data_IF_178678962837
#
_entry.id   IF_178678962837
#
_cell.length_a   1.000
_cell.length_b   1.000
_cell.length_c   1.000
_cell.angle_alpha   90.00
_cell.angle_beta   90.00
_cell.angle_gamma   90.00
#
_symmetry.space_group_name_H-M   'P 1'
#
loop_
_entity.id
_entity.type
_entity.pdbx_description
1 polymer ?
#
# COMPACT_ATOMS: atom_id res chain seq x y z
N UNK A 1 -15.29 -7.94 11.50
CA UNK A 1 -14.47 -8.74 10.33
C UNK A 1 -14.09 -8.76 9.22
N UNK A 2 -12.48 -9.10 9.20
CA UNK A 2 -11.73 -8.93 7.35
C UNK A 2 -12.43 -9.91 6.58
N UNK A 3 -12.77 -9.15 5.53
CA UNK A 3 -13.18 -10.23 4.50
C UNK A 3 -11.81 -9.69 3.84
N UNK A 4 -11.75 -11.72 3.26
CA UNK A 4 -10.96 -12.34 2.17
C UNK A 4 -10.24 -13.85 2.62
N UNK A 5 -9.06 -14.04 2.35
CA UNK A 5 -8.61 -13.15 1.36
C UNK A 5 -9.02 -13.40 0.10
N UNK A 6 -9.20 -12.45 -0.78
CA UNK A 6 -9.73 -12.40 -2.48
C UNK A 6 -8.96 -12.25 -3.37
N UNK A 7 -8.79 -12.90 -4.56
CA UNK A 7 -7.86 -12.57 -5.34
C UNK A 7 -7.58 -10.79 -5.65
N UNK A 8 -6.83 -10.02 -6.46
CA UNK A 8 -6.93 -8.81 -6.71
C UNK A 8 -7.84 -8.42 -8.09
N UNK A 9 -8.51 -9.31 -8.62
CA UNK A 9 -9.38 -9.50 -10.05
C UNK A 9 -10.99 -9.59 -8.95
N UNK A 10 -11.45 -8.53 -8.61
CA UNK A 10 -12.64 -8.33 -7.62
C UNK A 10 -13.94 -8.15 -8.51
N UNK A 11 -14.70 -9.51 -8.67
CA UNK A 11 -15.41 -10.20 -9.89
C UNK A 11 -16.74 -9.02 -9.32
N UNK A 12 -16.83 -8.52 -8.37
CA UNK A 12 -18.04 -7.79 -8.05
C UNK A 12 -17.49 -6.23 -7.54
N UNK A 13 -18.47 -5.54 -7.94
CA UNK A 13 -18.48 -4.37 -7.11
C UNK A 13 -19.55 -4.16 -5.55
N UNK A 14 -18.34 -3.86 -4.88
CA UNK A 14 -19.04 -3.49 -3.24
C UNK A 14 -19.01 -2.67 -2.69
N UNK A 15 -20.02 -2.18 -1.85
CA UNK A 15 -19.67 -0.63 -1.14
C UNK A 15 -19.13 -1.13 0.30
N UNK A 16 -18.27 -0.03 0.61
CA UNK A 16 -17.99 0.22 1.74
C UNK A 16 -16.29 1.33 1.48
N UNK A 17 -15.92 2.02 2.90
CA UNK A 17 -15.14 2.73 3.17
C UNK A 17 -14.56 2.01 4.44
N UNK A 18 -13.08 1.98 4.22
CA UNK A 18 -12.21 1.37 5.63
C UNK A 18 -11.27 1.74 4.95
N UNK A 19 -10.37 0.20 5.87
CA UNK A 19 -8.81 -0.33 5.19
C UNK A 19 -8.57 -1.65 4.54
N UNK A 20 -7.92 -1.46 3.73
CA UNK A 20 -7.56 -2.87 2.92
C UNK A 20 -6.01 -3.33 2.99
N UNK A 21 -5.42 -4.57 3.01
CA UNK A 21 -4.04 -4.92 2.92
C UNK A 21 -3.94 -6.02 1.24
N UNK A 22 -2.45 -5.61 0.93
CA UNK A 22 -2.36 -6.60 -0.12
C UNK A 22 -1.35 -7.29 0.12
N UNK A 23 -1.48 -8.96 -0.25
CA UNK A 23 -0.59 -9.77 0.21
C UNK A 23 0.08 -10.11 -1.60
N UNK A 24 1.50 -10.63 -1.36
CA UNK A 24 1.75 -10.96 -2.41
C UNK A 24 2.47 -12.47 -2.26
N UNK A 25 2.04 -13.17 -3.43
CA UNK A 25 1.60 -14.84 -3.42
C UNK A 25 2.91 -14.94 -4.84
N UNK A 26 3.46 -14.26 -5.49
CA UNK A 26 4.22 -14.48 -6.86
C UNK A 26 5.78 -14.90 -6.56
N UNK A 27 6.58 -15.16 -7.35
CA UNK A 27 7.97 -15.60 -7.38
C UNK A 27 9.12 -14.67 -7.57
N UNK A 28 8.77 -13.23 -7.89
CA UNK A 28 9.83 -12.34 -7.92
C UNK A 28 10.70 -12.33 -6.95
N UNK A 29 11.96 -12.90 -6.91
CA UNK A 29 13.20 -13.15 -6.29
C UNK A 29 13.11 -12.48 -5.02
N UNK A 30 13.33 -11.02 -4.88
CA UNK A 30 13.05 -10.32 -4.17
C UNK A 30 12.41 -10.32 -3.20
N UNK A 31 11.08 -10.45 -3.62
CA UNK A 31 9.86 -10.67 -2.31
C UNK A 31 9.63 -11.94 -1.84
N UNK A 32 10.60 -13.12 -1.94
CA UNK A 32 10.73 -14.83 -1.76
C UNK A 32 10.47 -14.68 -0.34
N UNK A 33 11.16 -13.92 0.30
CA UNK A 33 11.15 -13.56 2.00
C UNK A 33 9.81 -13.25 2.78
N UNK A 34 8.85 -12.16 1.93
CA UNK A 34 7.61 -12.01 2.17
C UNK A 34 6.30 -12.42 1.59
N UNK A 35 6.71 -13.52 0.83
CA UNK A 35 5.53 -14.52 0.16
C UNK A 35 4.68 -14.88 1.19
N UNK A 36 3.27 -14.75 0.22
CA UNK A 36 2.29 -14.52 1.55
C UNK A 36 1.13 -15.52 1.27
N UNK A 37 1.01 -16.54 0.84
CA UNK A 37 0.00 -17.20 0.08
C UNK A 37 -1.46 -17.55 1.00
N UNK A 38 -0.87 -17.43 2.58
CA UNK A 38 -2.18 -17.56 3.26
C UNK A 38 -2.50 -16.03 3.52
N UNK A 39 -2.15 -15.36 3.04
CA UNK A 39 -2.72 -14.09 3.20
C UNK A 39 -2.31 -13.00 4.60
N UNK A 40 -1.25 -13.60 5.47
CA UNK A 40 -0.73 -13.53 6.73
C UNK A 40 -0.17 -11.79 6.91
N UNK A 41 0.49 -11.97 5.92
CA UNK A 41 1.83 -11.17 6.05
C UNK A 41 1.74 -10.01 4.54
N UNK A 42 1.28 -8.19 5.01
CA UNK A 42 1.48 -7.88 3.95
C UNK A 42 2.55 -6.97 3.10
N UNK A 43 2.38 -7.29 1.80
CA UNK A 43 3.50 -6.22 1.23
C UNK A 43 2.94 -4.51 1.55
N UNK A 44 1.93 -4.50 1.22
CA UNK A 44 0.96 -2.99 1.37
C UNK A 44 0.09 -2.94 2.64
N UNK A 45 -0.17 -1.63 3.07
CA UNK A 45 -1.41 -1.27 3.55
C UNK A 45 -2.12 0.10 3.03
N UNK A 46 -3.39 0.27 3.09
CA UNK A 46 -3.70 1.24 2.58
C UNK A 46 -5.34 1.36 2.86
N UNK A 47 -5.70 2.73 2.64
CA UNK A 47 -6.92 2.99 3.13
C UNK A 47 -7.85 3.70 2.08
N UNK A 48 -9.34 3.69 2.24
CA UNK A 48 -10.18 4.22 1.34
C UNK A 48 -11.07 5.26 2.26
N UNK A 49 -11.04 6.16 1.84
CA UNK A 49 -11.90 7.38 2.43
C UNK A 49 -13.22 7.79 1.67
N UNK A 50 -14.27 7.86 2.13
CA UNK A 50 -15.42 8.65 1.32
C UNK A 50 -15.23 9.67 0.65
N UNK A 51 -15.58 9.94 -0.47
CA UNK A 51 -15.87 11.08 -1.32
C UNK A 51 -16.31 12.39 0.16
N UNK A 52 -15.31 13.28 0.31
CA UNK A 52 -15.61 14.85 1.31
C UNK A 52 -15.29 14.24 2.67
N UNK A 53 -15.54 13.52 2.99
CA UNK A 53 -15.06 12.72 4.53
C UNK A 53 -13.81 13.94 5.23
N UNK A 54 -13.10 14.57 3.97
CA UNK A 54 -12.01 15.49 4.34
C UNK A 54 -12.16 17.04 5.09
N UNK A 55 -13.81 17.00 4.28
CA UNK A 55 -14.64 18.12 4.50
C UNK A 55 -15.71 18.34 5.70
N UNK A 56 -15.56 17.61 6.50
CA UNK A 56 -16.47 16.99 7.37
C UNK A 56 -18.23 16.86 6.92
N UNK A 57 -18.22 16.18 5.33
CA UNK A 57 -18.99 15.94 5.41
C UNK A 57 -19.73 14.84 5.18
N UNK A 58 -21.06 14.51 6.05
CA UNK A 58 -21.88 13.46 6.34
C UNK A 58 -22.52 13.08 4.85
N UNK A 59 -21.57 12.24 4.19
CA UNK A 59 -22.26 11.38 3.09
C UNK A 59 -22.80 10.61 3.48
N UNK A 60 -24.48 10.12 3.44
CA UNK A 60 -25.34 9.42 3.96
C UNK A 60 -25.42 8.46 1.86
N UNK A 61 -24.63 8.81 1.22
CA UNK A 61 -24.90 7.92 -0.13
C UNK A 61 -23.86 6.52 0.42
N UNK A 62 -24.20 5.39 -0.31
CA UNK A 62 -23.45 3.95 0.12
C UNK A 62 -22.48 4.38 -1.15
N UNK A 63 -21.15 4.12 -0.14
CA UNK A 63 -19.81 4.74 -1.61
C UNK A 63 -18.83 3.29 -1.97
N UNK A 64 -18.71 3.51 -2.82
CA UNK A 64 -17.69 2.42 -3.69
C UNK A 64 -16.15 2.64 -3.04
N UNK A 65 -15.57 2.60 -2.14
CA UNK A 65 -14.57 3.57 -2.13
C UNK A 65 -13.20 2.70 -1.86
N UNK A 66 -13.53 1.30 -1.26
CA UNK A 66 -12.85 0.64 -0.80
C UNK A 66 -12.45 -0.40 -2.19
N UNK A 67 -13.82 -0.72 -3.17
CA UNK A 67 -13.26 -1.36 -4.41
C UNK A 67 -13.18 -0.48 -5.05
N UNK A 68 -13.08 0.88 -5.74
CA UNK A 68 -12.23 1.75 -6.88
C UNK A 68 -10.78 1.66 -6.12
N UNK A 69 -10.72 1.73 -4.89
CA UNK A 69 -9.20 1.91 -4.37
C UNK A 69 -7.98 0.58 -4.65
N UNK A 70 -9.49 -0.57 -4.70
CA UNK A 70 -8.24 -1.59 -4.93
C UNK A 70 -8.48 -2.06 -6.59
N UNK A 71 -9.02 -1.53 -7.27
CA UNK A 71 -9.25 -1.71 -8.66
C UNK A 71 -8.12 -0.57 -9.24
N UNK A 72 -8.03 0.34 -8.38
CA UNK A 72 -6.95 1.79 -8.93
C UNK A 72 -5.10 0.48 -8.88
N UNK A 73 -5.18 -0.28 -7.46
CA UNK A 73 -3.89 -1.03 -7.37
C UNK A 73 -3.77 -1.67 -8.18
N UNK A 74 -5.29 -2.77 -8.35
CA UNK A 74 -4.92 -3.51 -9.78
C UNK A 74 -4.34 -3.20 -11.03
N UNK A 75 -4.78 -2.07 -11.24
CA UNK A 75 -4.75 -1.21 -13.01
C UNK A 75 -2.83 -0.43 -12.64
N UNK A 76 -2.56 -0.09 -10.99
CA UNK A 76 -1.30 0.22 -10.89
C UNK A 76 -0.22 -1.07 -11.13
N UNK A 77 -0.56 -2.15 -10.12
CA UNK A 77 0.34 -3.48 -10.45
C UNK A 77 0.58 -3.59 -11.92
N UNK A 78 -0.61 -4.23 -12.40
CA UNK A 78 -0.69 -4.01 -14.17
C UNK A 78 0.20 -3.34 -15.13
N UNK A 79 0.55 -2.17 -14.83
CA UNK A 79 1.19 -1.55 -15.55
C UNK A 79 2.44 -1.44 -15.19
N UNK A 80 2.92 -2.12 -14.26
CA UNK A 80 4.22 -2.31 -14.21
C UNK A 80 4.78 -3.70 -14.95
N UNK A 81 5.63 -3.87 -15.18
CA UNK A 81 6.46 -4.44 -15.94
C UNK A 81 6.96 -5.69 -15.60
N UNK A 82 7.14 -5.94 -14.24
CA UNK A 82 7.53 -6.97 -13.75
C UNK A 82 6.72 -7.24 -12.13
N UNK A 83 5.07 -6.90 -12.15
CA UNK A 83 4.72 -7.56 -11.80
C UNK A 83 3.25 -8.11 -12.64
N UNK A 84 2.51 -8.64 -11.61
CA UNK A 84 0.85 -8.81 -12.43
C UNK A 84 -0.11 -9.22 -11.31
N UNK A 85 -1.48 -8.67 -11.75
CA UNK A 85 -1.78 -8.58 -10.50
C UNK A 85 -2.55 -10.18 -9.94
N UNK A 86 -2.39 -10.98 -10.65
CA UNK A 86 -2.40 -12.63 -10.28
C UNK A 86 -1.73 -13.19 -9.14
N UNK A 87 -0.70 -12.14 -8.88
CA UNK A 87 0.51 -12.74 -7.89
C UNK A 87 0.00 -12.02 -6.44
N UNK A 88 -1.66 -11.30 -6.66
CA UNK A 88 -1.97 -10.77 -5.43
C UNK A 88 -3.14 -11.33 -4.85
N UNK A 89 -3.32 -10.96 -3.45
CA UNK A 89 -4.56 -11.39 -2.94
C UNK A 89 -4.46 -9.94 -1.86
N UNK A 90 -6.25 -9.98 -1.50
CA UNK A 90 -6.29 -8.71 -0.50
C UNK A 90 -7.07 -9.02 0.57
N UNK A 91 -7.35 -8.12 1.64
CA UNK A 91 -8.20 -8.54 2.35
C UNK A 91 -8.46 -7.10 2.81
N UNK A 92 -9.71 -6.83 3.38
CA UNK A 92 -10.22 -5.63 3.63
C UNK A 92 -11.12 -5.61 4.68
N UNK A 93 -11.20 -4.06 5.44
CA UNK A 93 -12.12 -4.26 6.50
C UNK A 93 -13.15 -2.82 6.03
N UNK A 94 -14.09 -3.12 6.28
CA UNK A 94 -15.14 -1.73 6.02
C UNK A 94 -14.98 -1.20 7.44
N UNK A 95 -14.84 -0.16 7.95
CA UNK A 95 -14.39 0.61 9.11
C UNK A 95 -15.36 1.87 8.71
N UNK A 96 -15.93 2.83 10.09
CA UNK A 96 -16.49 3.89 9.97
C UNK A 96 -15.46 4.78 9.90
N UNK A 97 -15.67 6.03 9.25
CA UNK A 97 -14.86 7.00 8.99
C UNK A 97 -13.81 7.70 9.90
N UNK A 98 -14.56 7.44 10.85
CA UNK A 98 -13.70 8.26 11.93
C UNK A 98 -12.44 7.37 12.48
N UNK A 99 -12.51 6.10 12.50
CA UNK A 99 -11.75 4.75 12.72
C UNK A 99 -10.65 4.30 11.70
N UNK A 100 -10.69 5.02 10.34
CA UNK A 100 -10.44 4.21 8.81
C UNK A 100 -8.56 4.99 9.40
N UNK A 101 -8.30 6.14 9.36
CA UNK A 101 -6.93 6.45 9.48
C UNK A 101 -6.15 5.57 10.72
N UNK A 102 -7.16 5.60 11.75
CA UNK A 102 -6.42 4.89 13.18
C UNK A 102 -5.81 3.58 12.59
N UNK A 103 -7.05 2.44 12.12
CA UNK A 103 -6.57 1.43 11.80
C UNK A 103 -5.56 1.34 10.90
N UNK A 104 -5.50 1.86 9.61
CA UNK A 104 -4.27 2.16 8.65
C UNK A 104 -2.91 2.42 9.30
N UNK A 105 -3.13 3.26 10.29
CA UNK A 105 -1.59 3.54 10.95
C UNK A 105 -1.32 2.38 12.06
N UNK A 106 -2.33 1.55 12.85
CA UNK A 106 -2.09 0.60 13.79
C UNK A 106 -1.73 -0.54 12.32
N UNK A 107 -2.43 -0.48 11.51
CA UNK A 107 -1.60 -1.85 10.58
C UNK A 107 -0.54 -1.73 10.19
N UNK A 108 0.07 -0.48 9.70
CA UNK A 108 1.24 -0.18 9.07
C UNK A 108 2.54 0.00 10.14
N UNK A 109 2.07 0.43 11.27
CA UNK A 109 2.78 -0.17 12.48
C UNK A 109 3.18 -1.15 13.08
N UNK A 110 1.89 -2.67 13.16
CA UNK A 110 2.69 -3.66 13.13
C UNK A 110 3.26 -4.50 12.27
N UNK A 111 2.77 -4.47 10.95
CA UNK A 111 3.62 -5.21 10.00
C UNK A 111 4.26 -5.02 8.93
N UNK A 112 4.80 -3.14 9.18
CA UNK A 112 5.65 -2.58 8.75
C UNK A 112 5.91 -2.94 6.93
N UNK A 113 4.81 -2.90 6.12
CA UNK A 113 4.61 -3.69 5.10
C UNK A 113 5.88 -2.61 3.74
N UNK A 114 6.77 -3.09 3.24
CA UNK A 114 7.39 -2.60 2.58
C UNK A 114 7.05 -1.59 1.70
N UNK A 115 6.41 -1.78 0.92
CA UNK A 115 5.66 -0.48 0.17
C UNK A 115 5.29 0.54 0.53
N UNK A 116 4.62 0.37 2.12
CA UNK A 116 4.71 1.47 3.23
C UNK A 116 5.92 2.26 3.38
N UNK A 117 6.55 1.60 4.29
CA UNK A 117 7.90 1.80 5.01
C UNK A 117 9.38 1.96 3.82
N UNK A 118 9.63 1.17 3.00
CA UNK A 118 10.95 1.11 2.17
C UNK A 118 10.40 1.60 0.86
N UNK A 119 10.08 1.05 -0.20
CA UNK A 119 9.54 0.84 -1.66
C UNK A 119 8.72 2.01 -1.21
N UNK A 120 8.39 3.17 -1.40
CA UNK A 120 6.97 4.26 -1.04
C UNK A 120 6.40 4.29 -2.27
N UNK A 121 5.59 4.66 -2.52
CA UNK A 121 4.91 5.50 -3.69
C UNK A 121 3.92 4.77 -4.56
N UNK A 122 3.59 3.58 -4.21
CA UNK A 122 2.65 2.60 -4.54
C UNK A 122 1.46 3.01 -4.21
N UNK A 123 0.63 3.83 -3.48
CA UNK A 123 -0.36 4.68 -3.53
C UNK A 123 -0.61 5.59 -4.48
N UNK A 124 0.01 6.54 -5.13
CA UNK A 124 0.50 7.83 -5.45
C UNK A 124 -0.34 7.19 -7.00
N UNK A 125 -0.68 8.64 -6.90
CA UNK A 125 -1.62 8.81 -8.40
C UNK A 125 -0.79 9.96 -9.01
N UNK A 126 -0.92 10.11 -10.51
CA UNK A 126 -0.69 11.41 -11.22
C UNK A 126 -0.79 12.54 -10.57
N UNK A 127 0.40 12.77 -10.51
CA UNK A 127 0.52 14.71 -9.53
C UNK A 127 -0.19 15.56 -10.72
N UNK A 128 -0.50 15.48 -12.03
CA UNK A 128 -0.61 16.72 -12.83
C UNK A 128 0.47 16.90 -13.64
N UNK A 129 0.11 17.92 -14.66
CA UNK A 129 1.49 18.34 -15.27
C UNK A 129 1.85 20.15 -14.59
N UNK A 130 1.53 20.35 -13.26
CA UNK A 130 2.27 21.30 -13.02
C UNK A 130 3.21 20.90 -11.88
N UNK A 131 3.29 19.53 -11.34
CA UNK A 131 3.95 18.51 -10.73
C UNK A 131 5.40 17.68 -11.11
N UNK A 132 5.44 17.34 -12.47
CA UNK A 132 6.14 16.64 -12.68
C UNK A 132 7.22 17.20 -12.94
N UNK A 133 8.02 18.14 -12.04
CA UNK A 133 9.42 18.94 -11.59
C UNK A 133 9.69 17.97 -10.38
N UNK A 134 8.94 17.04 -9.37
CA UNK A 134 8.99 15.68 -8.69
C UNK A 134 9.97 14.80 -9.18
N UNK A 135 10.68 14.07 -7.79
CA UNK A 135 11.10 12.67 -8.09
C UNK A 135 10.57 11.97 -8.20
N UNK A 136 10.82 10.85 -9.39
CA UNK A 136 10.13 9.21 -9.58
C UNK A 136 10.07 8.48 -7.73
N UNK A 137 8.95 8.19 -7.61
CA UNK A 137 9.06 7.23 -6.42
C UNK A 137 10.08 6.21 -6.43
N UNK A 138 10.13 5.36 -4.97
CA UNK A 138 11.24 4.06 -5.34
C UNK A 138 10.31 3.31 -5.72
N UNK A 139 8.92 3.21 -5.48
CA UNK A 139 7.82 1.99 -6.38
C UNK A 139 8.23 1.81 -7.45
N UNK A 140 7.91 3.22 -8.43
CA UNK A 140 8.12 3.81 -9.92
C UNK A 140 9.41 3.15 -10.61
N UNK A 141 10.60 3.49 -9.65
CA UNK A 141 12.07 2.60 -10.04
C UNK A 141 12.34 1.56 -10.13
N UNK A 142 11.42 0.54 -9.00
CA UNK A 142 11.60 -0.99 -8.98
C UNK A 142 10.93 -1.67 -9.97
N UNK A 143 9.38 -0.88 -9.90
CA UNK A 143 8.25 -1.28 -10.87
C UNK A 143 8.07 -0.72 -12.16
N UNK A 144 8.82 -0.33 -12.94
CA UNK A 144 8.64 0.81 -13.92
C UNK A 144 7.44 -0.09 -14.61
N UNK A 145 6.60 1.05 -15.49
CA UNK A 145 5.21 0.79 -16.35
C UNK A 145 4.63 1.67 -15.79
N UNK A 146 3.97 2.61 -15.06
CA UNK A 146 3.08 3.75 -14.66
C UNK A 146 3.78 4.85 -15.53
N UNK A 147 2.82 4.90 -16.91
CA UNK A 147 2.94 6.11 -17.85
C UNK A 147 3.34 7.50 -17.49
N UNK A 148 2.48 8.09 -16.43
CA UNK A 148 3.01 9.17 -15.75
C UNK A 148 4.15 9.15 -14.90
N UNK A 149 4.55 8.35 -14.31
CA UNK A 149 5.69 8.34 -13.59
C UNK A 149 7.34 8.57 -14.14
N UNK A 150 6.87 7.95 -15.81
CA UNK A 150 7.91 8.45 -16.68
C UNK A 150 7.94 10.33 -16.67
N UNK A 151 7.56 10.97 -16.69
CA UNK A 151 7.06 12.53 -16.92
C UNK A 151 8.21 12.81 -15.45
N UNK A 152 8.27 12.27 -14.49
CA UNK A 152 8.80 12.50 -13.21
C UNK A 152 10.31 12.81 -13.25
N UNK A 153 11.50 13.42 -12.49
CA UNK A 153 12.69 13.42 -12.73
C UNK A 153 13.26 11.85 -12.08
N UNK A 154 14.31 11.31 -12.92
CA UNK A 154 14.65 10.44 -12.38
C UNK A 154 16.12 10.67 -11.89
N UNK A 155 16.34 10.06 -10.61
CA UNK A 155 17.52 10.59 -10.11
C UNK A 155 18.13 9.86 -8.90
N UNK A 156 17.28 8.51 -8.96
CA UNK A 156 18.06 7.24 -8.21
C UNK A 156 17.91 6.19 -9.22
N UNK A 157 18.78 5.13 -9.09
CA UNK A 157 18.91 3.64 -10.39
C UNK A 157 17.95 2.77 -9.30
N UNK A 158 17.38 1.81 -10.03
CA UNK A 158 16.78 0.42 -10.14
C UNK A 158 17.92 -0.08 -8.91
N UNK A 159 19.23 0.19 -8.83
CA UNK A 159 20.06 -0.86 -8.13
C UNK A 159 20.13 -0.40 -6.70
N UNK A 160 19.76 1.40 -7.21
CA UNK A 160 19.43 2.26 -5.55
C UNK A 160 18.09 1.36 -4.64
N UNK A 161 17.19 1.60 -5.42
CA UNK A 161 16.01 0.91 -5.14
C UNK A 161 15.93 -0.90 -4.44
N UNK A 162 16.32 -1.85 -5.55
CA UNK A 162 17.11 -2.91 -5.12
C UNK A 162 17.63 -3.30 -3.83
N UNK A 163 18.96 -2.37 -3.86
CA UNK A 163 19.43 -2.43 -2.12
C UNK A 163 18.86 -1.93 -0.95
N UNK A 164 18.23 -1.12 -1.38
CA UNK A 164 16.77 -0.09 -0.37
C UNK A 164 16.24 -1.65 0.10
N UNK A 165 15.53 -1.89 -0.62
CA UNK A 165 14.98 -3.48 -0.61
C UNK A 165 15.30 -4.38 0.46
N UNK A 166 16.67 -4.78 -0.32
CA UNK A 166 17.29 -6.08 0.39
C UNK A 166 17.70 -5.47 1.93
N UNK A 167 18.20 -4.46 2.32
CA UNK A 167 18.73 -3.63 3.37
C UNK A 167 17.51 -3.71 4.22
N UNK A 168 16.30 -3.49 3.95
CA UNK A 168 14.94 -3.69 4.57
C UNK A 168 14.68 -4.81 4.78
N UNK A 169 14.46 -6.21 3.96
CA UNK A 169 14.09 -7.51 3.87
C UNK A 169 14.60 -8.15 4.58
N UNK A 170 16.17 -7.75 4.50
CA UNK A 170 17.53 -8.92 6.18
C UNK A 170 17.19 -8.31 7.47
N UNK A 171 16.48 -7.05 7.34
CA UNK A 171 16.45 -6.67 9.16
C UNK A 171 15.01 -6.95 9.22
N UNK A 172 13.90 -7.60 8.57
CA UNK A 172 12.16 -7.43 8.51
C UNK A 172 12.55 -9.03 8.51
N UNK A 173 12.09 -9.88 9.69
CA UNK A 173 11.61 -10.91 9.64
C UNK A 173 9.91 -11.37 9.50
N UNK A 174 9.51 -11.42 8.81
CA UNK A 174 7.81 -11.95 8.91
C UNK A 174 7.87 -13.09 9.41
N UNK A 175 6.97 -12.95 10.52
CA UNK A 175 6.66 -14.27 11.78
C UNK A 175 7.29 -14.17 12.82
N UNK A 176 8.54 -13.17 13.12
CA UNK A 176 7.97 -12.18 14.69
C UNK A 176 7.13 -11.27 14.80
N UNK A 177 6.45 -11.65 15.77
CA UNK A 177 5.74 -10.66 16.61
C UNK A 177 6.90 -9.52 16.63
N UNK A 178 6.61 -8.48 16.13
CA UNK A 178 7.14 -6.94 16.29
C UNK A 178 7.20 -7.09 17.97
N UNK A 179 8.03 -6.32 18.60
CA UNK A 179 7.99 -6.06 19.63
C UNK A 179 7.20 -5.14 20.00
N UNK A 180 5.77 -5.24 21.01
CA UNK A 180 4.85 -4.64 21.62
C UNK A 180 5.09 -2.88 21.60
N UNK A 181 4.88 -2.14 20.69
CA UNK A 181 4.71 -0.84 20.40
C UNK A 181 5.54 -0.28 21.77
N UNK A 182 6.39 -0.30 21.98
CA UNK A 182 7.15 0.79 23.20
C UNK A 182 6.58 2.28 22.82
N UNK A 183 5.89 2.59 23.32
CA UNK A 183 5.07 3.92 23.03
C UNK A 183 6.51 4.78 23.44
N UNK A 184 6.71 5.59 21.78
CA UNK A 184 7.49 6.91 21.98
C UNK A 184 6.80 8.04 22.18
N UNK A 185 6.15 8.21 23.73
CA UNK A 185 5.42 9.15 24.28
C UNK A 185 6.30 10.29 24.60
N UNK A 186 7.74 9.90 24.33
CA UNK A 186 8.49 10.85 24.81
C UNK A 186 9.57 12.00 24.14
N UNK A 187 8.89 12.03 22.62
CA UNK A 187 9.21 12.96 21.84
C UNK A 187 8.58 14.72 21.31
N UNK A 188 6.98 14.29 22.20
CA UNK A 188 6.01 15.05 21.66
C UNK A 188 6.36 16.48 22.48
N UNK A 189 6.57 16.31 24.04
CA UNK A 189 6.47 17.00 25.01
C UNK A 189 7.89 17.78 25.13
N UNK A 190 8.33 18.19 24.34
CA UNK A 190 9.94 19.14 24.75
C UNK A 190 10.17 20.35 24.19
N UNK A 191 9.48 21.13 24.42
CA UNK A 191 9.77 22.50 24.03
C UNK A 191 8.87 23.80 23.08
#
# INVERSE_FOLDING_TARGET
MTRGPYSLELAEPFVGSGVYALFYTGSLAMYRSIRSPDASWPIYVGKAVPPGARKGAKSMTPHRALFQRLREHRESIDAASNLSSDDFLCRYLAVTPLWITMAERFLIENFQPIWNVSIEGFGLHDPGSGRYAGQRSWWDILHPGRAWSLRLKETRTVADAEKRAEAFLVNHNPGHPMPPLQCRAREFYGR
#
